data_IF_008423336023
#
_entry.id   IF_008423336023
#
_cell.length_a   1.000
_cell.length_b   1.000
_cell.length_c   1.000
_cell.angle_alpha   90.00
_cell.angle_beta   90.00
_cell.angle_gamma   90.00
#
_symmetry.space_group_name_H-M   'P 1'
#
loop_
_entity.id
_entity.type
_entity.pdbx_description
1 polymer ?
#
# COMPACT_ATOMS: atom_id res chain seq x y z
N UNK A 1 11.53 25.74 0.13
CA UNK A 1 10.94 26.12 -1.64
C UNK A 1 9.49 26.15 -1.90
N UNK A 2 8.92 27.05 -3.24
CA UNK A 2 7.84 26.19 -3.13
C UNK A 2 7.35 24.56 -3.02
N UNK A 3 6.23 24.23 -2.31
CA UNK A 3 6.00 22.97 -2.35
C UNK A 3 6.30 22.02 -3.36
N UNK A 4 5.90 22.66 -4.90
CA UNK A 4 6.00 21.91 -5.93
C UNK A 4 7.12 21.48 -6.46
N UNK A 5 7.99 22.70 -5.99
CA UNK A 5 9.35 22.76 -7.25
C UNK A 5 10.19 21.57 -6.53
N UNK A 6 9.92 21.67 -5.12
CA UNK A 6 11.19 20.63 -4.55
C UNK A 6 10.93 19.50 -5.33
N UNK A 7 10.04 18.86 -5.04
CA UNK A 7 10.15 17.41 -5.52
C UNK A 7 10.52 17.53 -7.21
N UNK A 8 10.01 17.92 -8.48
CA UNK A 8 10.61 17.97 -9.54
C UNK A 8 11.96 18.26 -9.44
N UNK A 9 12.76 19.50 -8.82
CA UNK A 9 14.33 19.56 -8.57
C UNK A 9 14.58 17.81 -8.12
N UNK A 10 14.43 18.00 -7.46
CA UNK A 10 14.90 15.33 -6.68
C UNK A 10 14.58 14.70 -7.63
N UNK A 11 13.55 14.70 -7.98
CA UNK A 11 13.19 13.97 -8.89
C UNK A 11 14.24 13.68 -10.48
N UNK A 12 14.06 15.19 -11.14
CA UNK A 12 15.15 15.40 -12.28
C UNK A 12 16.70 15.14 -11.72
N UNK A 13 16.97 16.01 -10.67
CA UNK A 13 18.29 15.02 -10.12
C UNK A 13 18.54 13.59 -9.59
N UNK A 14 17.77 13.11 -9.71
CA UNK A 14 18.24 11.18 -9.04
C UNK A 14 18.11 10.85 -9.89
N UNK A 15 17.13 11.02 -10.29
CA UNK A 15 16.39 9.87 -11.50
C UNK A 15 16.24 10.54 -12.99
N UNK A 16 16.30 11.21 -13.30
CA UNK A 16 16.69 12.15 -14.55
C UNK A 16 15.35 12.29 -15.05
N UNK A 17 15.29 12.61 -16.69
CA UNK A 17 14.35 13.82 -17.24
C UNK A 17 13.51 13.13 -17.19
N UNK A 18 12.79 11.44 -17.31
CA UNK A 18 12.08 11.16 -17.60
C UNK A 18 11.91 10.03 -16.49
N UNK A 19 10.74 9.46 -15.76
CA UNK A 19 10.83 8.39 -14.69
C UNK A 19 9.44 7.12 -15.10
N UNK A 20 9.82 6.52 -14.46
CA UNK A 20 9.35 5.01 -14.92
C UNK A 20 7.74 5.01 -14.34
N UNK A 21 7.63 5.91 -12.86
CA UNK A 21 6.84 5.70 -12.09
C UNK A 21 6.53 6.52 -10.64
N UNK A 22 5.99 7.65 -11.09
CA UNK A 22 5.41 8.25 -9.73
C UNK A 22 4.15 8.28 -9.10
N UNK A 23 4.45 8.39 -8.08
CA UNK A 23 3.35 8.36 -7.04
C UNK A 23 2.95 8.71 -5.51
N UNK A 24 1.54 8.74 -5.14
CA UNK A 24 1.30 9.83 -3.87
C UNK A 24 0.51 9.67 -4.13
N UNK A 25 -0.46 10.10 -2.58
CA UNK A 25 -1.89 9.90 -2.26
C UNK A 25 -2.95 10.73 -3.48
N UNK A 26 -4.72 9.92 -3.34
CA UNK A 26 -5.09 10.78 -4.57
C UNK A 26 -5.34 12.54 -4.19
N UNK A 27 -4.77 12.88 -3.03
CA UNK A 27 -4.95 14.50 -3.01
C UNK A 27 -3.53 15.42 -3.57
N UNK A 28 -2.75 14.24 -4.04
CA UNK A 28 -1.33 14.76 -4.54
C UNK A 28 -1.43 14.93 -5.78
N UNK A 29 -2.91 14.50 -6.53
CA UNK A 29 -2.82 14.43 -8.30
C UNK A 29 -2.96 16.45 -8.30
N UNK A 30 -3.73 16.61 -7.54
CA UNK A 30 -4.12 18.32 -7.90
C UNK A 30 -4.03 19.16 -6.57
N UNK A 31 -3.46 19.91 -6.41
CA UNK A 31 -2.69 20.67 -7.56
C UNK A 31 -0.88 20.24 -7.85
N UNK A 32 -0.50 19.28 -6.81
CA UNK A 32 0.91 19.02 -6.86
C UNK A 32 1.58 18.40 -7.66
N UNK A 33 1.38 16.90 -7.79
CA UNK A 33 2.03 16.36 -8.82
C UNK A 33 0.96 17.01 -10.59
N UNK A 34 0.62 17.76 -10.68
CA UNK A 34 0.09 18.48 -12.05
C UNK A 34 0.65 19.51 -12.13
N UNK A 35 1.37 20.30 -10.71
CA UNK A 35 2.66 21.58 -10.58
C UNK A 35 3.78 20.85 -11.29
N UNK A 36 4.16 19.52 -10.43
CA UNK A 36 5.55 18.84 -11.24
C UNK A 36 5.73 18.74 -12.33
N UNK A 37 4.53 17.84 -12.94
CA UNK A 37 4.58 17.64 -14.79
C UNK A 37 4.91 18.67 -15.05
N UNK A 38 3.83 20.25 -14.86
CA UNK A 38 3.99 21.44 -16.01
C UNK A 38 5.62 21.84 -15.32
N UNK A 39 6.21 21.83 -14.55
CA UNK A 39 7.56 22.09 -14.36
C UNK A 39 8.62 21.80 -14.63
N UNK A 40 8.99 20.32 -14.66
CA UNK A 40 9.78 19.05 -14.99
C UNK A 40 9.61 19.30 -16.83
N UNK A 41 8.67 19.35 -17.00
CA UNK A 41 8.04 19.34 -19.08
C UNK A 41 8.51 20.43 -19.13
N UNK A 42 7.95 21.68 -19.09
CA UNK A 42 8.78 22.76 -19.35
C UNK A 42 10.40 23.43 -19.45
N UNK A 43 11.11 22.67 -18.47
CA UNK A 43 12.13 22.68 -17.79
C UNK A 43 13.16 21.88 -18.80
N UNK A 44 12.42 20.35 -19.26
CA UNK A 44 13.39 19.49 -20.19
C UNK A 44 12.90 19.50 -21.43
N UNK A 45 11.93 19.83 -22.05
CA UNK A 45 11.14 19.51 -22.95
C UNK A 45 10.54 18.11 -23.17
N UNK A 46 10.80 17.61 -22.04
CA UNK A 46 10.35 15.81 -22.50
C UNK A 46 9.46 15.32 -21.20
N UNK A 47 8.50 14.35 -21.51
CA UNK A 47 8.11 13.42 -20.96
C UNK A 47 8.07 13.17 -19.47
N UNK A 48 7.71 13.78 -18.30
CA UNK A 48 8.35 13.87 -17.23
C UNK A 48 7.87 12.42 -16.22
N UNK A 49 6.86 12.01 -16.08
CA UNK A 49 6.62 10.49 -15.81
C UNK A 49 5.52 9.60 -16.80
N UNK A 50 6.28 8.39 -17.03
CA UNK A 50 5.12 7.44 -17.79
C UNK A 50 3.90 7.07 -17.20
N UNK A 51 4.14 6.28 -15.98
CA UNK A 51 2.98 6.24 -15.00
C UNK A 51 2.82 6.56 -13.80
N UNK A 52 1.53 7.30 -13.20
CA UNK A 52 1.51 8.29 -12.08
C UNK A 52 0.60 6.75 -11.01
N UNK A 53 0.64 6.87 -10.08
CA UNK A 53 0.13 5.68 -8.70
C UNK A 53 -0.38 6.81 -7.96
N UNK A 54 -1.78 6.39 -7.60
CA UNK A 54 -2.29 7.14 -6.50
C UNK A 54 -2.98 6.46 -5.76
N UNK A 55 -2.76 6.12 -4.49
CA UNK A 55 -3.09 5.47 -3.45
C UNK A 55 -4.41 6.16 -2.99
N UNK A 56 -5.82 5.73 -2.76
CA UNK A 56 -6.80 6.25 -2.22
C UNK A 56 -7.00 6.86 -0.85
N UNK A 57 -8.02 7.53 -0.41
CA UNK A 57 -8.13 8.46 0.56
C UNK A 57 -8.59 7.01 1.27
N UNK A 58 -8.51 6.85 3.18
CA UNK A 58 -8.85 6.48 4.03
C UNK A 58 -9.65 7.11 4.73
N UNK A 59 -11.31 6.86 4.98
CA UNK A 59 -12.03 8.10 6.25
C UNK A 59 -12.51 7.27 7.31
N UNK A 60 -12.89 7.42 8.62
CA UNK A 60 -13.51 7.25 9.39
C UNK A 60 -14.72 7.81 10.24
N UNK A 61 -15.12 7.06 10.48
CA UNK A 61 -16.62 7.51 10.93
C UNK A 61 -17.33 8.36 9.59
N UNK A 62 -17.48 8.22 8.54
CA UNK A 62 -17.93 8.58 7.22
C UNK A 62 -17.08 10.18 6.95
N UNK A 63 -15.99 10.38 7.47
CA UNK A 63 -15.39 11.88 7.25
C UNK A 63 -13.90 11.24 6.77
N UNK A 64 -13.03 12.11 5.86
CA UNK A 64 -12.32 11.78 5.41
C UNK A 64 -11.08 12.07 6.66
N UNK A 65 -9.90 11.12 6.92
CA UNK A 65 -8.68 11.26 8.09
C UNK A 65 -8.22 12.80 8.05
N UNK A 66 -8.03 13.22 8.92
CA UNK A 66 -7.22 14.56 8.83
C UNK A 66 -6.52 14.96 10.08
N UNK A 67 -5.72 15.81 10.33
CA UNK A 67 -4.96 16.71 11.44
C UNK A 67 -5.64 17.63 11.98
N UNK A 68 -6.82 18.07 11.21
CA UNK A 68 -7.51 18.82 11.12
C UNK A 68 -8.76 18.53 11.95
N UNK A 69 -9.12 17.78 11.76
CA UNK A 69 -10.44 16.79 12.28
C UNK A 69 -10.44 16.11 13.74
N UNK A 70 -8.58 15.98 13.90
CA UNK A 70 -8.28 15.77 14.99
C UNK A 70 -8.83 13.62 15.05
N UNK A 71 -9.01 13.08 13.76
CA UNK A 71 -9.41 12.10 13.74
C UNK A 71 -8.42 10.96 13.02
N UNK A 72 -7.30 10.89 13.17
CA UNK A 72 -5.68 10.26 13.10
C UNK A 72 -5.94 9.67 13.73
N UNK A 73 -5.85 7.89 13.10
CA UNK A 73 -5.00 6.76 13.73
C UNK A 73 -3.59 6.75 13.49
N UNK A 74 -2.63 6.59 14.36
CA UNK A 74 -1.34 6.79 14.35
C UNK A 74 -0.57 5.66 14.77
N UNK A 75 0.13 4.98 13.52
CA UNK A 75 1.08 3.69 13.25
C UNK A 75 1.84 3.60 14.96
N UNK A 76 2.67 4.77 15.06
CA UNK A 76 3.48 4.39 16.61
C UNK A 76 2.45 4.51 17.60
N UNK A 77 1.03 4.51 17.69
CA UNK A 77 0.13 3.82 18.48
C UNK A 77 -0.27 3.26 18.60
N UNK A 78 -0.45 2.48 17.34
CA UNK A 78 -1.16 0.82 16.92
C UNK A 78 0.55 -0.18 17.36
N UNK A 79 1.47 0.42 17.09
CA UNK A 79 2.79 -1.01 17.45
C UNK A 79 3.00 -0.86 18.70
N UNK A 80 2.34 0.15 19.83
CA UNK A 80 2.40 -0.58 21.16
C UNK A 80 1.62 -1.49 21.71
N UNK A 81 0.46 -1.88 21.03
CA UNK A 81 -0.58 -2.96 21.03
C UNK A 81 -0.54 -4.21 20.13
N UNK A 82 -0.58 -3.83 19.18
CA UNK A 82 -0.51 -4.52 17.57
C UNK A 82 1.50 -5.00 16.76
N UNK A 83 1.04 -6.40 16.40
CA UNK A 83 2.13 -6.70 16.04
C UNK A 83 2.24 -5.81 14.71
N UNK A 84 3.83 -5.20 13.92
CA UNK A 84 3.76 -4.39 12.67
C UNK A 84 3.16 -5.15 11.47
N UNK A 85 3.23 -6.67 11.49
CA UNK A 85 2.40 -7.41 10.24
C UNK A 85 1.33 -7.30 10.36
N UNK A 86 0.48 -7.14 11.68
CA UNK A 86 -0.90 -7.07 11.31
C UNK A 86 -1.21 -5.83 11.09
N UNK A 87 -0.73 -4.69 11.15
CA UNK A 87 -1.28 -3.74 10.86
C UNK A 87 -0.90 -3.34 9.37
N UNK A 88 0.15 -3.96 8.70
CA UNK A 88 0.19 -3.80 7.18
C UNK A 88 -0.87 -4.77 7.06
N UNK A 89 -1.13 -5.94 7.30
CA UNK A 89 -2.20 -6.74 6.20
C UNK A 89 -3.45 -6.01 6.13
N UNK A 90 -3.90 -5.00 7.67
CA UNK A 90 -4.91 -4.37 7.68
C UNK A 90 -5.21 -2.98 6.59
N UNK A 91 -4.05 -2.70 6.29
CA UNK A 91 -3.84 -1.81 5.16
C UNK A 91 -3.88 -2.24 3.73
N UNK A 92 -3.04 -3.44 3.58
CA UNK A 92 -2.98 -3.99 1.90
C UNK A 92 -4.39 -5.10 2.06
N UNK A 93 -5.09 -5.14 2.97
CA UNK A 93 -6.53 -6.09 2.95
C UNK A 93 -7.40 -5.07 1.61
N UNK A 94 -7.15 -3.75 1.68
CA UNK A 94 -7.74 -2.94 0.55
C UNK A 94 -7.15 -2.88 -0.62
N UNK A 95 -7.66 -2.64 -1.94
CA UNK A 95 -6.74 -2.42 -2.84
C UNK A 95 -6.33 -0.96 -3.01
N UNK A 96 -5.05 -0.71 -3.08
CA UNK A 96 -4.77 0.86 -2.91
C UNK A 96 -4.93 1.75 -3.89
N UNK A 97 -6.12 1.38 -4.70
CA UNK A 97 -6.88 2.74 -5.56
C UNK A 97 -8.61 2.48 -4.60
N UNK A 98 -8.71 2.04 -3.46
CA UNK A 98 -10.61 1.91 -3.46
C UNK A 98 -9.73 2.71 -1.81
N UNK A 99 -11.17 3.76 -2.24
CA UNK A 99 -11.22 4.14 -0.69
C UNK A 99 -11.87 3.06 0.28
N UNK A 100 -11.48 3.48 1.96
CA UNK A 100 -12.27 2.24 2.73
C UNK A 100 -12.23 3.32 3.96
N UNK A 101 -12.97 2.89 5.09
CA UNK A 101 -13.12 3.20 6.42
C UNK A 101 -11.96 2.62 7.29
N UNK A 102 -11.55 3.13 7.95
CA UNK A 102 -10.94 2.43 9.17
C UNK A 102 -11.84 2.40 10.15
N UNK A 103 -12.19 0.99 10.56
CA UNK A 103 -12.73 0.87 11.93
C UNK A 103 -11.81 0.01 12.70
N UNK A 104 -12.48 0.11 14.17
CA UNK A 104 -11.62 -0.44 15.45
C UNK A 104 -11.58 -2.11 15.39
N UNK A 105 -12.52 -2.71 14.52
CA UNK A 105 -12.43 -4.17 14.43
C UNK A 105 -11.06 -4.34 13.48
N UNK A 106 -10.58 -3.90 12.60
CA UNK A 106 -9.73 -3.98 11.74
C UNK A 106 -8.19 -4.45 12.30
N UNK A 107 -7.67 -3.97 13.27
CA UNK A 107 -6.44 -4.32 14.04
C UNK A 107 -6.84 -6.59 14.83
N UNK A 108 -7.68 -6.00 15.61
CA UNK A 108 -7.79 -7.60 16.04
C UNK A 108 -8.52 -8.54 15.05
N UNK A 109 -8.73 -8.42 13.98
CA UNK A 109 -8.90 -9.12 12.78
C UNK A 109 -8.11 -9.77 12.12
N UNK A 110 -7.16 -8.39 11.97
CA UNK A 110 -5.68 -8.77 11.27
C UNK A 110 -4.70 -9.47 12.18
N UNK A 111 -4.74 -9.33 13.27
CA UNK A 111 -4.06 -10.05 14.39
C UNK A 111 -4.50 -11.22 14.75
N UNK A 112 -5.90 -12.01 13.97
CA UNK A 112 -6.08 -12.91 13.91
C UNK A 112 -5.71 -13.91 12.69
N UNK A 113 -5.69 -12.81 11.72
CA UNK A 113 -5.12 -13.35 10.78
C UNK A 113 -4.21 -13.60 10.21
N UNK A 114 -2.90 -12.70 11.06
CA UNK A 114 -1.52 -12.79 11.14
C UNK A 114 -1.47 -14.53 12.08
N UNK A 115 -1.92 -14.56 12.82
CA UNK A 115 -1.77 -15.69 13.88
C UNK A 115 -2.18 -17.05 12.88
N UNK A 116 -3.66 -17.14 12.25
CA UNK A 116 -4.16 -18.39 11.51
C UNK A 116 -2.32 -18.59 10.22
N UNK A 117 -2.17 -17.74 9.70
CA UNK A 117 -1.05 -17.96 8.37
C UNK A 117 0.18 -18.37 9.56
N UNK A 118 0.57 -18.10 10.81
CA UNK A 118 1.58 -18.34 10.96
C UNK A 118 1.31 -19.67 12.18
N UNK A 119 0.51 -20.07 12.00
CA UNK A 119 0.69 -21.72 12.17
C UNK A 119 0.52 -23.04 11.00
N UNK A 120 1.32 -21.93 9.66
CA UNK A 120 1.12 -22.44 8.20
C UNK A 120 2.25 -22.33 7.89
N UNK A 121 3.70 -22.10 8.19
CA UNK A 121 4.56 -21.80 7.63
C UNK A 121 5.43 -22.40 6.84
N UNK A 122 5.46 -23.99 6.20
CA UNK A 122 5.49 -24.60 5.27
C UNK A 122 5.35 -24.08 4.30
N UNK A 123 6.43 -23.93 3.23
CA UNK A 123 6.22 -23.99 2.01
C UNK A 123 5.09 -24.09 0.48
N UNK A 124 4.33 -23.23 -0.17
CA UNK A 124 3.38 -23.96 -1.29
C UNK A 124 3.82 -22.91 -2.31
N UNK A 125 4.73 -23.76 -3.32
CA UNK A 125 5.20 -22.93 -4.50
C UNK A 125 3.82 -23.13 -5.47
N UNK A 126 2.43 -24.02 -5.23
CA UNK A 126 1.17 -23.15 -6.84
C UNK A 126 0.89 -21.91 -5.71
N UNK A 127 0.29 -22.00 -4.50
CA UNK A 127 -0.25 -20.85 -3.83
C UNK A 127 1.02 -19.69 -4.26
N UNK A 128 1.74 -19.64 -3.94
CA UNK A 128 3.13 -18.74 -4.78
C UNK A 128 2.78 -17.66 -5.54
N UNK A 129 3.05 -19.06 -7.00
CA UNK A 129 2.73 -18.35 -7.86
C UNK A 129 1.40 -18.08 -8.51
N UNK A 130 0.22 -18.64 -7.47
CA UNK A 130 -1.30 -17.59 -7.53
C UNK A 130 -0.75 -15.94 -6.94
N UNK A 131 -0.93 -16.24 -5.68
CA UNK A 131 -0.26 -14.75 -5.30
C UNK A 131 0.56 -13.98 -5.95
N UNK A 132 1.54 -14.21 -7.31
CA UNK A 132 2.72 -13.40 -7.72
C UNK A 132 1.38 -12.89 -9.13
N UNK A 133 0.19 -14.12 -9.34
CA UNK A 133 -0.67 -13.62 -10.36
C UNK A 133 -1.45 -12.17 -10.14
N UNK A 134 -1.71 -12.50 -8.88
CA UNK A 134 -2.83 -11.50 -8.19
C UNK A 134 -2.19 -10.22 -8.11
N UNK A 135 -0.73 -10.13 -7.44
CA UNK A 135 0.10 -8.86 -7.59
C UNK A 135 0.41 -8.31 -9.20
N UNK A 136 0.61 -9.54 -9.99
CA UNK A 136 0.94 -8.47 -11.16
C UNK A 136 -0.15 -8.33 -11.72
N UNK A 137 -1.35 -8.48 -11.51
CA UNK A 137 -3.16 -7.74 -11.70
C UNK A 137 -3.09 -6.55 -10.66
N UNK A 138 -2.49 -4.91 -11.43
CA UNK A 138 -2.59 -3.58 -10.28
C UNK A 138 -2.36 -3.75 -8.93
N UNK A 139 -1.17 -5.25 -8.71
CA UNK A 139 -1.63 -5.16 -7.52
C UNK A 139 -2.94 -5.54 -6.53
N UNK A 140 -3.47 -6.59 -6.90
CA UNK A 140 -4.45 -7.11 -5.92
C UNK A 140 -4.16 -8.14 -4.52
N UNK A 141 -3.76 -6.75 -3.92
CA UNK A 141 -3.87 -7.31 -2.53
C UNK A 141 -4.87 -8.06 -1.94
N UNK A 142 -5.99 -7.85 -2.04
CA UNK A 142 -7.01 -8.36 -1.52
C UNK A 142 -7.27 -9.70 -1.82
N UNK A 143 -7.31 -9.50 -3.32
CA UNK A 143 -7.48 -11.51 -3.87
C UNK A 143 -5.88 -12.49 -3.39
N UNK A 144 -4.77 -11.39 -3.39
CA UNK A 144 -3.49 -12.31 -2.91
C UNK A 144 -4.21 -12.78 -1.27
N UNK A 145 -4.50 -11.83 -0.70
CA UNK A 145 -5.08 -12.39 0.92
C UNK A 145 -5.86 -13.25 0.84
N UNK A 146 -6.89 -13.23 0.15
CA UNK A 146 -7.66 -13.90 0.07
C UNK A 146 -7.35 -15.66 -0.72
N UNK A 147 -6.57 -15.87 -1.22
CA UNK A 147 -6.11 -16.99 -1.53
C UNK A 147 -4.88 -17.72 -0.56
N UNK A 148 -4.34 -16.98 0.72
CA UNK A 148 -3.56 -17.33 1.50
C UNK A 148 -4.42 -17.42 2.67
N UNK A 149 -5.36 -16.92 3.05
CA UNK A 149 -6.44 -16.86 3.77
C UNK A 149 -6.95 -18.26 3.58
N UNK A 150 -7.51 -19.05 2.30
CA UNK A 150 -8.30 -20.03 2.02
C UNK A 150 -7.13 -21.12 2.00
N UNK A 151 -5.84 -20.70 1.74
CA UNK A 151 -4.61 -21.98 1.93
C UNK A 151 -4.72 -22.05 3.32
N UNK A 152 -4.35 -21.42 4.20
CA UNK A 152 -4.23 -21.66 5.89
C UNK A 152 -5.56 -22.08 6.19
N UNK A 153 -6.67 -22.06 6.14
CA UNK A 153 -7.90 -22.55 6.23
C UNK A 153 -7.70 -23.94 5.97
N UNK A 154 -7.35 -24.38 4.84
CA UNK A 154 -6.95 -26.39 4.55
C UNK A 154 -6.14 -26.38 4.87
N UNK A 155 -5.04 -25.58 5.86
CA UNK A 155 -3.92 -26.29 6.64
C UNK A 155 -2.55 -26.42 5.35
N UNK A 156 -2.87 -25.57 4.53
CA UNK A 156 -1.92 -25.63 3.55
C UNK A 156 -0.69 -24.69 3.80
N UNK A 157 0.75 -24.75 3.89
CA UNK A 157 1.38 -24.00 3.58
C UNK A 157 1.37 -22.51 3.03
N UNK A 158 1.86 -21.61 3.51
CA UNK A 158 1.86 -20.18 3.19
C UNK A 158 2.59 -19.06 3.54
N UNK A 159 4.05 -19.66 3.76
CA UNK A 159 5.72 -18.82 4.24
C UNK A 159 5.57 -17.98 3.04
N UNK A 160 5.96 -18.23 2.08
CA UNK A 160 6.80 -18.05 1.08
C UNK A 160 5.65 -16.68 0.20
N UNK A 161 4.44 -17.05 0.07
CA UNK A 161 3.61 -16.12 -0.44
C UNK A 161 3.06 -15.11 0.25
N UNK A 162 3.16 -14.87 1.93
CA UNK A 162 3.11 -14.12 3.07
C UNK A 162 4.01 -13.15 2.40
N UNK A 163 5.68 -13.73 2.72
CA UNK A 163 6.21 -13.01 2.02
C UNK A 163 6.49 -12.36 1.31
N UNK A 164 5.84 -12.29 -0.14
CA UNK A 164 5.47 -11.45 -1.57
C UNK A 164 4.99 -10.13 -0.73
N UNK A 165 3.91 -10.12 0.33
CA UNK A 165 2.77 -9.38 0.83
C UNK A 165 3.71 -8.35 1.96
N UNK A 166 5.29 -8.90 1.92
CA UNK A 166 6.02 -8.15 3.40
C UNK A 166 5.69 -8.59 4.28
N UNK A 167 5.21 -10.11 4.74
CA UNK A 167 4.54 -10.86 6.08
C UNK A 167 5.41 -11.37 6.48
N UNK A 168 6.58 -11.44 6.77
CA UNK A 168 7.62 -12.26 7.06
C UNK A 168 6.87 -13.75 8.40
N UNK A 169 6.41 -14.78 8.16
CA UNK A 169 6.37 -15.32 9.28
C UNK A 169 7.13 -16.03 9.65
N UNK A 170 8.65 -16.14 9.45
CA UNK A 170 9.69 -16.79 10.48
C UNK A 170 9.84 -16.31 11.84
#
# INVERSE_FOLDING_TARGET
PGWHIECSALALRELGTTIDLHGGGADLIFPHHECERAQSEAATGELFVKHWMHTALISMDGEKMSKSLGNLVFVDELRKTFDPRAIRLGIIEHHYRTEWEWDEELMPLNAARLNSWAAHRTSNPDLLEEVRLRLDDDLDTPGAIAAIDAAAAAGQGVSEAAALLGVDLD
#
